data_IF_066117912646
#
_entry.id   IF_066117912646
#
_cell.length_a   1.000
_cell.length_b   1.000
_cell.length_c   1.000
_cell.angle_alpha   90.00
_cell.angle_beta   90.00
_cell.angle_gamma   90.00
#
_symmetry.space_group_name_H-M   'P 1'
#
loop_
_entity.id
_entity.type
_entity.pdbx_description
1 polymer ?
#
# COMPACT_ATOMS: atom_id res chain seq x y z
N UNK A 1 26.03 -15.17 45.10
CA UNK A 1 24.49 -15.15 44.05
C UNK A 1 24.24 -16.42 43.51
N UNK A 2 23.10 -16.99 43.72
CA UNK A 2 23.08 -18.21 43.26
C UNK A 2 23.15 -18.60 41.92
N UNK A 3 23.70 -19.43 41.44
CA UNK A 3 23.87 -20.24 40.20
C UNK A 3 22.55 -20.35 39.06
N UNK A 4 21.57 -20.56 39.84
CA UNK A 4 20.08 -20.44 39.26
C UNK A 4 19.24 -18.95 39.14
N UNK A 5 19.80 -18.22 39.78
CA UNK A 5 19.23 -16.62 39.41
C UNK A 5 19.84 -16.39 38.31
N UNK A 6 21.57 -16.57 37.60
CA UNK A 6 22.22 -16.12 37.18
C UNK A 6 21.31 -16.87 35.24
N UNK A 7 20.90 -18.24 35.94
CA UNK A 7 20.17 -18.94 34.56
C UNK A 7 18.82 -18.10 34.10
N UNK A 8 18.21 -18.04 35.28
CA UNK A 8 16.75 -17.57 35.00
C UNK A 8 17.04 -16.59 34.18
N UNK A 9 17.99 -15.52 34.52
CA UNK A 9 18.15 -14.23 33.76
C UNK A 9 18.65 -14.21 32.44
N UNK A 10 19.64 -14.93 31.91
CA UNK A 10 19.84 -15.32 31.16
C UNK A 10 18.48 -15.98 29.70
N UNK A 11 17.78 -16.81 30.47
CA UNK A 11 16.85 -17.20 29.57
C UNK A 11 15.45 -16.50 29.12
N UNK A 12 15.28 -15.53 30.17
CA UNK A 12 14.30 -14.09 30.52
C UNK A 12 14.81 -12.98 29.35
N UNK A 13 16.51 -12.67 29.01
CA UNK A 13 17.31 -12.08 28.20
C UNK A 13 16.77 -12.70 26.66
N UNK A 14 16.77 -13.83 26.57
CA UNK A 14 16.97 -15.18 25.12
C UNK A 14 15.68 -14.84 24.52
N UNK A 15 14.50 -15.16 25.44
CA UNK A 15 13.12 -14.72 25.53
C UNK A 15 12.94 -13.52 24.68
N UNK A 16 12.76 -12.60 25.52
CA UNK A 16 12.94 -10.83 25.29
C UNK A 16 13.63 -10.79 23.90
N UNK A 17 15.13 -10.78 23.47
CA UNK A 17 15.45 -11.05 22.12
C UNK A 17 14.74 -11.57 20.81
N UNK A 18 14.36 -12.82 21.51
CA UNK A 18 13.42 -13.51 20.36
C UNK A 18 12.53 -13.58 19.87
N UNK A 19 11.85 -12.75 21.07
CA UNK A 19 10.44 -12.14 20.34
C UNK A 19 10.49 -10.41 20.19
N UNK A 20 11.55 -9.88 20.13
CA UNK A 20 11.88 -8.37 19.66
C UNK A 20 12.37 -9.03 18.08
N UNK A 21 12.72 -9.92 17.57
CA UNK A 21 13.39 -10.37 16.79
C UNK A 21 11.99 -11.20 15.31
N UNK A 22 10.98 -11.50 16.12
CA UNK A 22 10.22 -12.03 15.61
C UNK A 22 8.87 -11.03 14.98
N UNK A 23 8.97 -9.75 16.62
CA UNK A 23 7.85 -9.23 15.81
C UNK A 23 9.00 -8.08 14.59
N UNK A 24 9.95 -7.78 14.32
CA UNK A 24 10.88 -6.74 13.40
C UNK A 24 10.40 -7.47 11.84
N UNK A 25 10.69 -9.25 12.43
CA UNK A 25 10.78 -9.72 11.00
C UNK A 25 9.44 -10.09 10.37
N UNK A 26 8.44 -9.39 11.36
CA UNK A 26 6.95 -9.87 10.88
C UNK A 26 6.44 -8.52 9.70
N UNK A 27 7.04 -6.95 10.69
CA UNK A 27 6.66 -6.12 10.44
C UNK A 27 7.11 -5.75 8.96
N UNK A 28 8.27 -6.89 8.28
CA UNK A 28 8.67 -6.57 7.04
C UNK A 28 8.04 -7.12 6.07
N UNK A 29 7.40 -8.06 6.48
CA UNK A 29 7.05 -9.20 5.44
C UNK A 29 5.49 -8.55 5.19
N UNK A 30 4.55 -8.00 5.88
CA UNK A 30 3.26 -7.35 5.20
C UNK A 30 3.69 -6.90 3.96
N UNK A 31 4.42 -6.23 3.47
CA UNK A 31 4.13 -5.24 2.70
C UNK A 31 4.75 -6.54 1.07
N UNK A 32 3.88 -5.81 0.07
CA UNK A 32 4.23 -6.91 -0.95
C UNK A 32 5.57 -6.04 -1.91
N UNK A 33 6.81 -7.03 -2.23
CA UNK A 33 8.12 -7.43 -2.49
C UNK A 33 7.84 -7.30 -4.40
N UNK A 34 9.19 -6.74 -4.45
CA UNK A 34 9.26 -6.78 -5.78
C UNK A 34 8.94 -7.88 -7.07
N UNK A 35 8.20 -8.75 -6.10
CA UNK A 35 7.70 -10.09 -6.86
C UNK A 35 6.46 -10.65 -7.16
N UNK A 36 5.59 -9.12 -6.99
CA UNK A 36 4.57 -9.56 -6.95
C UNK A 36 3.80 -10.12 -8.30
N UNK A 37 3.16 -11.13 -7.78
CA UNK A 37 2.46 -11.85 -9.26
C UNK A 37 0.65 -11.55 -9.16
N UNK A 38 -0.21 -11.92 -9.64
CA UNK A 38 -1.09 -11.87 -9.67
C UNK A 38 -1.89 -13.57 -9.63
N UNK A 39 -1.86 -14.22 -8.97
CA UNK A 39 -2.96 -15.00 -9.24
C UNK A 39 -4.29 -15.58 -9.51
N UNK A 40 -4.98 -14.84 -9.95
CA UNK A 40 -6.02 -14.87 -10.50
C UNK A 40 -7.29 -14.40 -9.97
N UNK A 41 -7.15 -14.60 -8.35
CA UNK A 41 -7.67 -13.12 -7.97
C UNK A 41 -7.47 -11.97 -7.34
N UNK A 42 -8.20 -10.88 -7.72
CA UNK A 42 -7.91 -9.54 -7.31
C UNK A 42 -7.93 -9.22 -5.99
N UNK A 43 -6.42 -9.36 -5.34
CA UNK A 43 -6.18 -8.74 -3.76
C UNK A 43 -7.01 -7.60 -3.44
N UNK A 44 -7.43 -7.89 -2.29
CA UNK A 44 -7.63 -6.66 -1.48
C UNK A 44 -6.20 -6.14 -0.89
N UNK A 45 -6.24 -4.56 -1.05
CA UNK A 45 -4.64 -4.29 -0.68
C UNK A 45 -5.09 -2.81 0.01
N UNK A 46 -3.96 -2.55 1.39
CA UNK A 46 -3.85 -1.25 2.07
C UNK A 46 -2.77 -0.68 1.21
N UNK A 47 -2.73 0.78 1.22
CA UNK A 47 -1.61 1.33 0.86
C UNK A 47 -1.06 2.55 1.45
N UNK A 48 0.20 1.81 1.86
CA UNK A 48 0.30 2.85 3.31
C UNK A 48 1.45 3.84 2.94
N UNK A 49 1.50 5.12 3.52
CA UNK A 49 2.28 6.04 3.30
C UNK A 49 3.86 5.66 3.87
N UNK A 50 4.42 5.80 2.81
CA UNK A 50 6.27 5.63 2.72
C UNK A 50 6.63 5.77 4.03
N UNK A 51 6.62 7.24 5.07
CA UNK A 51 7.16 7.39 5.72
C UNK A 51 6.45 6.98 7.11
N UNK A 52 5.58 7.84 7.46
CA UNK A 52 4.72 7.79 8.39
C UNK A 52 3.48 6.17 8.42
N UNK A 53 3.41 6.34 9.67
CA UNK A 53 1.95 4.73 10.16
C UNK A 53 0.80 5.62 9.71
N UNK A 54 0.52 6.14 8.31
CA UNK A 54 -0.54 6.46 7.87
C UNK A 54 -1.13 5.72 6.54
N UNK A 55 -2.60 5.31 6.40
CA UNK A 55 -3.11 5.01 5.19
C UNK A 55 -4.00 5.44 4.62
N UNK A 56 -3.58 5.51 3.15
CA UNK A 56 -4.83 5.81 2.08
C UNK A 56 -6.39 5.91 2.47
N UNK A 57 -7.16 6.73 2.53
CA UNK A 57 -8.56 6.41 3.07
C UNK A 57 -8.99 7.28 1.86
N UNK A 58 -10.55 6.38 1.21
CA UNK A 58 -11.40 7.12 0.78
C UNK A 58 -12.35 8.34 1.46
N UNK A 59 -12.64 8.97 1.03
CA UNK A 59 -12.99 10.08 1.54
C UNK A 59 -14.24 11.31 0.86
N UNK A 60 -15.25 10.46 0.56
CA UNK A 60 -16.08 11.30 -0.76
C UNK A 60 -15.56 10.82 -1.75
N UNK A 61 -15.37 12.04 -2.71
CA UNK A 61 -14.43 11.56 -4.00
C UNK A 61 -12.75 11.56 -3.34
N UNK A 62 -12.30 12.19 -2.74
CA UNK A 62 -11.39 12.88 -2.08
C UNK A 62 -9.83 11.50 -1.76
N UNK A 63 -8.94 11.33 -2.09
CA UNK A 63 -8.30 10.46 -1.56
C UNK A 63 -6.96 11.40 -0.47
N UNK A 64 -6.99 10.68 0.81
CA UNK A 64 -6.31 11.29 1.98
C UNK A 64 -5.14 10.47 2.69
N UNK A 65 -4.19 10.89 3.30
CA UNK A 65 -3.66 10.08 4.15
C UNK A 65 -4.22 10.14 5.71
N UNK A 66 -4.50 8.90 6.25
CA UNK A 66 -5.08 8.92 7.63
C UNK A 66 -4.15 7.70 8.70
N UNK A 67 -4.52 7.77 9.86
CA UNK A 67 -4.03 6.43 10.63
C UNK A 67 -4.99 5.75 10.31
N UNK A 68 -4.11 4.26 10.42
CA UNK A 68 -5.16 3.21 10.31
C UNK A 68 -6.19 2.76 10.86
N UNK A 69 -7.73 2.57 10.79
CA UNK A 69 -8.44 2.16 11.90
C UNK A 69 -8.96 1.12 10.82
N UNK A 70 -8.74 0.30 10.10
CA UNK A 70 -9.34 -1.43 9.82
C UNK A 70 -10.33 -0.78 8.84
N UNK A 71 -11.09 0.37 8.70
CA UNK A 71 -12.57 0.97 7.33
C UNK A 71 -12.27 0.05 6.40
N UNK A 72 -13.41 -0.24 5.63
CA UNK A 72 -13.36 -0.25 4.15
C UNK A 72 -12.83 0.57 3.57
N UNK A 73 -13.38 1.93 4.14
CA UNK A 73 -12.44 2.98 3.34
C UNK A 73 -11.42 3.29 3.24
N UNK A 74 -10.41 1.88 3.88
CA UNK A 74 -9.17 2.61 3.74
C UNK A 74 -8.73 0.82 3.04
N UNK A 75 -9.43 0.33 2.49
CA UNK A 75 -8.93 -0.79 1.79
C UNK A 75 -9.76 -0.76 0.10
N UNK A 76 -8.32 -1.07 -0.85
CA UNK A 76 -8.76 -1.25 -2.32
C UNK A 76 -8.53 -2.76 -2.73
N UNK A 77 -8.92 -3.04 -4.32
CA UNK A 77 -9.07 -3.49 -4.67
C UNK A 77 -8.27 -3.81 -5.87
N UNK A 78 -6.84 -4.60 -6.06
CA UNK A 78 -6.03 -4.39 -7.12
C UNK A 78 -6.11 -5.52 -8.47
N UNK A 79 -6.63 -5.05 -9.21
CA UNK A 79 -6.50 -6.15 -10.53
C UNK A 79 -6.17 -5.77 -11.93
N UNK A 80 -5.57 -6.23 -12.71
CA UNK A 80 -5.25 -6.50 -14.07
C UNK A 80 -5.99 -5.50 -15.06
N UNK A 81 -5.43 -4.48 -15.47
CA UNK A 81 -6.07 -3.74 -16.39
C UNK A 81 -6.37 -4.08 -18.21
N UNK A 82 -7.09 -3.68 -18.91
CA UNK A 82 -6.80 -3.66 -20.43
C UNK A 82 -5.35 -3.71 -20.97
N UNK A 83 -4.46 -2.94 -20.23
CA UNK A 83 -3.26 -2.51 -21.00
C UNK A 83 -2.67 -3.75 -20.05
N UNK A 84 -1.71 -4.50 -20.81
CA UNK A 84 -0.43 -5.18 -20.54
C UNK A 84 0.11 -4.66 -19.82
N UNK A 85 0.40 -5.15 -18.04
CA UNK A 85 1.66 -4.71 -17.56
C UNK A 85 1.12 -3.48 -16.59
N UNK A 86 -0.41 -3.16 -16.78
CA UNK A 86 -1.06 -2.13 -15.75
C UNK A 86 -2.09 -2.75 -14.93
N UNK A 87 -2.02 -1.65 -13.94
CA UNK A 87 -3.00 -2.95 -12.74
C UNK A 87 -4.29 -1.70 -12.58
N UNK A 88 -5.57 -1.81 -12.48
CA UNK A 88 -6.74 -0.74 -11.66
C UNK A 88 -6.92 -1.45 -10.45
N UNK A 89 -6.88 0.37 -9.82
CA UNK A 89 -7.09 -0.02 -8.15
C UNK A 89 -8.58 1.10 -8.21
N UNK A 90 -9.68 0.18 -7.56
CA UNK A 90 -10.82 0.85 -6.68
C UNK A 90 -10.96 0.62 -5.58
N UNK A 91 -11.45 1.30 -4.65
CA UNK A 91 -12.14 1.20 -3.59
C UNK A 91 -12.80 0.09 -3.09
N UNK A 92 -12.54 -0.72 -2.06
CA UNK A 92 -13.71 -1.93 -2.04
C UNK A 92 -14.64 -1.63 -1.26
N UNK A 93 -15.94 -1.58 -1.59
CA UNK A 93 -17.18 -1.76 -1.36
C UNK A 93 -17.80 -3.43 -0.93
N UNK A 94 -18.84 -3.60 0.40
CA UNK A 94 -18.78 -4.70 0.49
C UNK A 94 -20.30 -5.02 -0.15
N UNK A 95 -20.46 -5.19 -0.99
CA UNK A 95 -21.56 -5.83 -2.09
C UNK A 95 -22.18 -4.68 -2.62
N UNK A 96 -21.46 -3.48 -2.81
CA UNK A 96 -22.03 -2.19 -3.86
C UNK A 96 -21.95 -2.31 -5.17
N UNK A 97 -22.97 -1.80 -6.26
CA UNK A 97 -22.84 -2.06 -7.64
C UNK A 97 -21.63 -0.49 -8.08
N UNK A 98 -21.56 0.54 -7.16
CA UNK A 98 -21.20 1.44 -7.48
C UNK A 98 -19.52 1.50 -6.69
N UNK A 99 -18.59 1.44 -7.85
CA UNK A 99 -17.28 1.14 -7.77
C UNK A 99 -16.63 2.19 -8.42
N UNK A 100 -15.76 2.94 -7.11
CA UNK A 100 -15.38 4.18 -7.84
C UNK A 100 -13.46 3.65 -8.04
N UNK A 101 -12.44 3.91 -9.30
CA UNK A 101 -11.23 3.88 -9.14
C UNK A 101 -10.49 5.07 -8.83
N UNK A 102 -9.71 4.69 -8.07
CA UNK A 102 -8.38 5.97 -8.28
C UNK A 102 -8.01 6.54 -9.80
N UNK A 103 -8.01 7.12 -9.78
CA UNK A 103 -7.80 7.79 -11.48
C UNK A 103 -7.11 9.54 -11.42
N UNK A 104 -6.64 9.76 -12.43
CA UNK A 104 -6.13 10.78 -12.46
C UNK A 104 -6.86 11.73 -13.35
N UNK A 105 -7.00 12.96 -12.84
CA UNK A 105 -7.97 14.06 -13.66
C UNK A 105 -7.29 15.42 -13.37
N UNK A 106 -7.74 16.79 -14.16
CA UNK A 106 -6.93 17.72 -14.05
C UNK A 106 -6.49 18.35 -12.53
N UNK A 107 -7.90 18.08 -11.68
CA UNK A 107 -7.13 18.70 -10.46
C UNK A 107 -6.12 17.29 -9.64
N UNK A 108 -5.78 16.75 -9.94
CA UNK A 108 -4.83 15.47 -9.54
C UNK A 108 -5.44 13.77 -9.68
N UNK A 109 -4.67 13.03 -8.37
CA UNK A 109 -5.57 11.87 -8.54
C UNK A 109 -6.68 11.98 -7.45
N UNK A 110 -7.93 11.44 -7.86
CA UNK A 110 -8.62 10.97 -6.82
C UNK A 110 -9.71 10.00 -6.81
N UNK A 111 -10.73 9.50 -6.50
CA UNK A 111 -11.84 8.95 -6.76
C UNK A 111 -12.57 8.98 -7.85
N UNK A 112 -12.88 8.15 -8.71
CA UNK A 112 -13.29 8.49 -10.19
C UNK A 112 -14.49 7.53 -10.71
N UNK A 113 -15.64 7.73 -11.14
CA UNK A 113 -16.40 6.75 -11.80
C UNK A 113 -15.56 6.23 -13.12
N UNK A 114 -15.84 4.99 -13.62
CA UNK A 114 -15.56 4.56 -14.90
C UNK A 114 -15.46 5.24 -15.92
N UNK A 115 -16.82 5.66 -16.30
CA UNK A 115 -17.68 6.67 -17.05
C UNK A 115 -16.97 7.64 -17.22
N UNK A 116 -16.70 8.19 -16.34
CA UNK A 116 -16.31 9.96 -15.99
C UNK A 116 -14.56 10.18 -16.34
N UNK A 117 -13.76 9.19 -16.97
CA UNK A 117 -12.61 9.47 -17.37
C UNK A 117 -12.17 8.16 -18.39
N UNK A 118 -11.38 8.90 -19.26
CA UNK A 118 -10.91 8.09 -20.11
C UNK A 118 -9.58 7.33 -19.16
N UNK A 119 -10.00 5.15 -20.22
CA UNK A 119 -9.38 4.12 -19.71
C UNK A 119 -8.01 4.24 -19.04
N UNK A 120 -7.22 5.15 -19.94
CA UNK A 120 -6.01 5.20 -19.53
C UNK A 120 -5.73 5.70 -18.50
N UNK A 121 -6.45 6.29 -17.68
CA UNK A 121 -6.71 7.81 -16.16
C UNK A 121 -6.71 6.43 -15.18
N UNK A 122 -7.37 5.76 -15.14
CA UNK A 122 -7.28 4.87 -13.98
C UNK A 122 -6.50 3.52 -14.45
N UNK A 123 -5.39 3.50 -15.38
CA UNK A 123 -4.52 2.41 -15.22
C UNK A 123 -2.89 2.68 -14.63
N UNK A 124 -2.70 2.33 -13.88
CA UNK A 124 -1.42 2.25 -13.68
C UNK A 124 -0.29 1.28 -13.47
N UNK A 125 1.24 1.48 -13.78
CA UNK A 125 2.16 0.71 -13.61
C UNK A 125 2.69 0.41 -12.26
N UNK A 126 2.98 -0.87 -11.78
CA UNK A 126 3.72 -0.97 -10.67
C UNK A 126 5.27 -0.86 -10.83
N UNK A 127 5.75 0.19 -10.50
CA UNK A 127 7.48 -0.28 -10.40
C UNK A 127 8.19 0.04 -9.19
N UNK A 128 8.81 -1.05 -8.81
CA UNK A 128 9.65 -1.42 -7.78
C UNK A 128 10.74 -0.64 -7.03
N UNK A 129 11.13 0.05 -6.50
CA UNK A 129 11.87 0.39 -6.09
C UNK A 129 12.52 0.61 -4.61
N UNK A 130 13.71 -0.37 -4.69
CA UNK A 130 14.55 -0.76 -3.49
C UNK A 130 14.89 0.76 -2.68
N UNK A 131 15.54 1.56 -3.35
CA UNK A 131 15.21 2.79 -2.51
C UNK A 131 14.88 3.64 -3.38
N UNK A 132 14.21 5.19 -2.84
CA UNK A 132 14.06 6.02 -3.32
C UNK A 132 13.84 7.38 -2.37
N UNK A 133 13.92 8.86 -3.46
CA UNK A 133 13.67 10.03 -2.30
C UNK A 133 12.69 10.56 -3.06
N UNK A 134 11.63 10.67 -1.71
CA UNK A 134 10.39 11.72 -2.10
C UNK A 134 10.50 12.87 -1.16
N UNK A 135 9.72 14.22 -1.60
CA UNK A 135 9.93 15.81 -0.77
C UNK A 135 11.11 15.42 0.11
N UNK A 136 12.74 15.28 -0.71
CA UNK A 136 14.15 15.27 0.87
C UNK A 136 14.07 13.85 1.41
N UNK A 137 13.52 13.35 1.52
CA UNK A 137 13.62 12.12 2.37
C UNK A 137 14.11 11.03 1.85
N UNK A 138 14.40 9.92 2.36
CA UNK A 138 15.07 8.61 1.66
C UNK A 138 13.95 7.88 2.11
N UNK A 139 13.46 6.80 1.05
CA UNK A 139 12.53 5.78 1.35
C UNK A 139 12.84 4.42 0.77
N UNK A 140 12.42 3.25 1.51
CA UNK A 140 13.01 2.34 1.09
C UNK A 140 11.91 1.33 0.78
N UNK A 141 11.80 -0.23 -0.45
CA UNK A 141 11.46 -0.87 -0.71
C UNK A 141 9.54 -0.19 -0.84
N UNK A 142 9.82 0.61 -1.89
CA UNK A 142 8.28 1.45 -2.11
C UNK A 142 8.42 1.46 -3.88
N UNK A 143 6.56 1.09 -3.78
CA UNK A 143 6.28 1.45 -5.63
C UNK A 143 5.75 2.61 -5.62
N UNK A 144 6.42 2.90 -6.74
CA UNK A 144 6.11 3.96 -8.14
C UNK A 144 5.23 3.32 -8.99
N UNK A 145 3.67 4.39 -8.99
CA UNK A 145 2.52 3.98 -9.59
C UNK A 145 2.44 4.92 -11.14
N UNK A 146 2.81 5.41 -12.17
CA UNK A 146 2.87 6.01 -13.23
C UNK A 146 1.82 5.34 -13.92
N UNK A 147 0.60 6.34 -14.40
CA UNK A 147 -0.53 6.62 -14.38
C UNK A 147 -0.32 6.61 -16.44
N UNK A 148 -0.86 5.34 -17.08
CA UNK A 148 -0.93 5.57 -18.23
C UNK A 148 -1.09 5.95 -19.07
N UNK A 149 -2.03 6.84 -19.04
CA UNK A 149 -2.70 8.65 -19.36
C UNK A 149 -1.36 9.22 -20.03
N UNK A 150 -0.53 9.49 -18.74
CA UNK A 150 0.54 10.79 -19.04
C UNK A 150 1.69 10.56 -18.08
N UNK A 151 2.02 9.09 -17.82
CA UNK A 151 3.25 8.57 -16.67
C UNK A 151 3.75 9.73 -15.63
N UNK A 152 2.41 10.14 -14.93
CA UNK A 152 2.36 10.72 -14.28
C UNK A 152 2.55 10.18 -12.37
N UNK A 153 3.69 10.06 -11.60
CA UNK A 153 3.29 8.61 -10.56
C UNK A 153 1.82 9.56 -9.56
N UNK A 154 1.53 8.17 -9.52
CA UNK A 154 0.61 8.45 -7.89
C UNK A 154 0.72 9.23 -7.04
N UNK A 155 0.29 10.15 -6.59
CA UNK A 155 0.65 11.35 -5.90
C UNK A 155 -0.22 11.63 -5.26
N UNK A 156 -0.30 11.73 -3.45
CA UNK A 156 -1.12 12.07 -2.92
C UNK A 156 -0.50 12.84 -1.60
N UNK A 157 -0.90 13.91 -1.69
CA UNK A 157 -0.27 15.11 -0.02
C UNK A 157 1.61 15.66 -0.61
N UNK A 158 1.61 15.01 -1.46
CA UNK A 158 3.26 15.51 -2.20
C UNK A 158 4.15 13.97 -2.20
N UNK A 159 3.53 12.94 -1.85
CA UNK A 159 3.82 11.22 -1.92
C UNK A 159 3.92 10.78 -3.09
N UNK A 160 5.02 10.57 -4.07
CA UNK A 160 4.80 9.91 -5.41
C UNK A 160 4.96 8.69 -5.59
N UNK A 161 5.43 8.15 -4.08
CA UNK A 161 5.64 6.39 -3.90
C UNK A 161 4.91 6.32 -2.43
N UNK A 162 5.02 4.54 -2.43
CA UNK A 162 3.97 4.37 -1.74
C UNK A 162 4.25 2.84 -1.27
N UNK A 163 3.89 2.44 0.28
CA UNK A 163 3.93 1.23 0.25
C UNK A 163 2.44 -0.15 0.13
N UNK A 164 2.71 -1.31 -0.64
CA UNK A 164 1.26 -1.88 -0.69
C UNK A 164 1.53 -3.42 0.07
N UNK A 165 0.38 -3.55 0.88
CA UNK A 165 -0.21 -4.16 2.18
C UNK A 165 -1.04 -5.63 1.15
N UNK A 166 -0.77 -6.60 1.31
CA UNK A 166 -2.37 -7.55 0.79
C UNK A 166 -2.89 -7.74 2.36
N UNK A 167 -4.02 -7.75 1.95
CA UNK A 167 -5.20 -8.44 2.91
C UNK A 167 -6.17 -8.95 2.80
N UNK A 168 -6.53 -9.80 3.55
CA UNK A 168 -7.13 -11.14 3.21
C UNK A 168 -8.90 -10.67 3.70
N UNK A 169 -9.14 -9.57 3.58
CA UNK A 169 -10.35 -9.09 3.77
C UNK A 169 -11.65 -9.41 3.03
#
# INVERSE_FOLDING_TARGET
MNKFLKATTAFIIAIAITAIMIVTANAESRYIEKNFTFDGIAPTVIIHHPVYDWVLTAKGNKLTWQKPNGSASQMFVMFPSEYDGYYRIREFNNGGYEQRYIGYTPSGFKLVWQEDVQAPAIAFKLVWKAKDTVSGKSVKNVWRMPCKMNNKYFCVGGWGCVRIEQTNA
#
